data_IF_297726762605
#
_entry.id   IF_297726762605
#
_cell.length_a   1.000
_cell.length_b   1.000
_cell.length_c   1.000
_cell.angle_alpha   90.00
_cell.angle_beta   90.00
_cell.angle_gamma   90.00
#
_symmetry.space_group_name_H-M   'P 1'
#
loop_
_entity.id
_entity.type
_entity.pdbx_description
1 polymer ?
#
# COMPACT_ATOMS: atom_id res chain seq x y z
N UNK A 1 15.64 49.85 -15.53
CA UNK A 1 15.61 49.71 -14.06
C UNK A 1 14.94 48.54 -13.96
N UNK A 2 15.08 47.52 -12.85
CA UNK A 2 14.90 46.10 -12.61
C UNK A 2 13.85 46.12 -11.31
N UNK A 3 13.04 45.80 -11.50
CA UNK A 3 11.89 45.96 -10.73
C UNK A 3 11.84 44.59 -9.13
N UNK A 4 11.62 45.09 -8.12
CA UNK A 4 11.91 43.76 -7.15
C UNK A 4 11.00 43.12 -6.80
N UNK A 5 11.19 41.72 -7.16
CA UNK A 5 10.51 39.97 -7.42
C UNK A 5 9.85 40.14 -5.64
N UNK A 6 10.41 40.88 -4.86
CA UNK A 6 10.24 40.35 -3.27
C UNK A 6 8.91 40.62 -2.89
N UNK A 7 7.57 41.61 -3.31
CA UNK A 7 6.28 42.09 -3.00
C UNK A 7 5.11 41.08 -3.00
N UNK A 8 5.46 40.07 -3.93
CA UNK A 8 4.69 38.94 -4.10
C UNK A 8 4.19 37.80 -3.76
N UNK A 9 5.84 37.49 -2.76
CA UNK A 9 5.73 36.15 -2.05
C UNK A 9 5.13 36.32 -0.40
N UNK A 10 4.73 37.64 -0.27
CA UNK A 10 4.28 37.77 1.16
C UNK A 10 2.68 37.43 1.16
N UNK A 11 2.44 37.99 0.16
CA UNK A 11 0.57 37.81 -0.47
C UNK A 11 0.08 36.74 0.06
N UNK A 12 1.11 35.84 -0.63
CA UNK A 12 0.07 34.07 -0.99
C UNK A 12 0.17 33.18 0.43
N UNK A 13 1.07 33.57 1.58
CA UNK A 13 1.16 32.91 2.74
C UNK A 13 -0.09 33.26 3.85
N UNK A 14 -0.50 34.10 3.69
CA UNK A 14 -1.62 34.31 4.65
C UNK A 14 -2.99 33.86 4.36
N UNK A 15 -3.14 33.55 2.92
CA UNK A 15 -4.28 33.00 2.39
C UNK A 15 -4.47 31.72 2.81
N UNK A 16 -3.25 30.81 2.89
CA UNK A 16 -3.29 29.22 3.43
C UNK A 16 -3.75 28.99 4.63
N UNK A 17 -3.45 29.99 5.82
CA UNK A 17 -3.83 29.99 7.51
C UNK A 17 -5.01 29.72 7.57
N UNK A 18 -5.58 31.15 6.63
CA UNK A 18 -7.37 30.98 6.76
C UNK A 18 -8.14 29.77 6.70
N UNK A 19 -7.54 29.12 5.90
CA UNK A 19 -8.79 27.97 5.42
C UNK A 19 -8.78 27.05 6.36
N UNK A 20 -7.44 26.64 7.03
CA UNK A 20 -7.44 25.58 8.20
C UNK A 20 -7.89 25.32 9.25
N UNK A 21 -8.31 27.03 9.69
CA UNK A 21 -8.90 27.15 10.90
C UNK A 21 -10.42 26.89 10.93
N UNK A 22 -11.25 26.86 9.50
CA UNK A 22 -12.69 26.84 9.39
C UNK A 22 -13.02 25.56 9.78
N UNK A 23 -12.04 24.68 8.93
CA UNK A 23 -12.23 22.79 8.95
C UNK A 23 -12.07 22.57 9.94
N UNK A 24 -11.53 22.76 11.05
CA UNK A 24 -11.08 22.32 12.35
C UNK A 24 -12.72 22.33 13.31
N UNK A 25 -13.25 23.69 13.09
CA UNK A 25 -14.57 24.18 14.03
C UNK A 25 -15.93 22.98 13.48
N UNK A 26 -15.76 22.80 12.59
CA UNK A 26 -16.98 21.25 11.86
C UNK A 26 -16.96 20.14 12.34
N UNK A 27 -16.00 19.69 13.36
CA UNK A 27 -15.63 18.23 13.72
C UNK A 27 -16.40 18.05 15.19
N UNK A 28 -16.70 18.92 15.89
CA UNK A 28 -16.91 19.01 17.28
C UNK A 28 -18.54 18.69 17.51
N UNK A 29 -19.22 19.05 16.63
CA UNK A 29 -20.70 18.96 16.66
C UNK A 29 -21.62 17.62 16.47
N UNK A 30 -20.84 16.66 16.60
CA UNK A 30 -21.82 15.33 16.62
C UNK A 30 -21.89 14.51 17.66
N UNK A 31 -21.76 14.85 19.23
CA UNK A 31 -22.04 14.40 20.20
C UNK A 31 -23.62 14.09 20.46
N UNK A 32 -23.95 12.28 20.28
CA UNK A 32 -25.31 11.90 20.75
C UNK A 32 -25.84 12.47 21.62
N UNK A 33 -27.19 12.87 21.80
CA UNK A 33 -28.37 12.82 22.88
C UNK A 33 -28.32 11.84 23.54
N UNK A 34 -28.35 11.26 24.29
CA UNK A 34 -29.10 10.12 25.27
C UNK A 34 -30.58 9.92 25.49
N UNK A 35 -30.97 9.12 24.69
CA UNK A 35 -32.53 8.59 24.47
C UNK A 35 -33.10 8.16 26.10
N UNK A 36 -33.98 8.94 26.28
CA UNK A 36 -34.88 9.24 27.86
C UNK A 36 -35.82 8.09 27.16
N UNK A 37 -35.52 6.78 28.57
CA UNK A 37 -36.97 5.74 28.42
C UNK A 37 -38.14 6.00 28.43
N UNK A 38 -39.11 6.10 27.64
CA UNK A 38 -40.74 6.03 28.31
C UNK A 38 -40.92 4.63 28.37
N UNK A 39 -41.79 4.37 29.51
CA UNK A 39 -42.30 3.26 30.07
C UNK A 39 -43.96 3.60 29.53
N UNK A 40 -44.05 2.40 28.36
CA UNK A 40 -45.65 1.88 28.59
C UNK A 40 -46.07 0.76 28.55
N UNK A 41 -47.25 0.34 29.26
CA UNK A 41 -47.78 -0.91 29.98
C UNK A 41 -48.80 -1.07 28.72
N UNK A 42 -48.71 -2.28 27.98
CA UNK A 42 -49.39 -3.33 27.20
C UNK A 42 -49.56 -4.17 26.55
N UNK A 43 -50.66 -5.30 26.92
CA UNK A 43 -50.22 -6.94 27.25
C UNK A 43 -49.65 -7.65 25.73
N UNK A 44 -48.69 -9.00 26.32
CA UNK A 44 -48.73 -9.84 25.07
C UNK A 44 -49.69 -10.09 24.10
N UNK A 45 -48.53 -10.60 23.02
CA UNK A 45 -48.98 -11.90 21.91
C UNK A 45 -47.43 -11.72 21.44
N UNK A 46 -47.81 -13.30 21.52
CA UNK A 46 -46.58 -14.16 20.94
C UNK A 46 -45.81 -13.74 19.53
N UNK A 47 -44.31 -13.84 19.48
CA UNK A 47 -43.31 -13.96 18.25
C UNK A 47 -42.60 -14.56 18.92
N UNK A 48 -42.50 -15.36 18.22
CA UNK A 48 -41.51 -16.68 18.10
C UNK A 48 -40.13 -15.88 17.02
N UNK A 49 -39.00 -15.46 18.20
CA UNK A 49 -37.69 -15.08 17.45
C UNK A 49 -36.75 -16.18 16.48
N UNK A 50 -37.16 -15.83 15.21
CA UNK A 50 -36.33 -16.64 13.91
C UNK A 50 -35.08 -15.59 14.37
N UNK A 51 -33.85 -16.86 15.08
CA UNK A 51 -32.49 -16.10 14.98
C UNK A 51 -31.98 -16.22 13.52
N UNK A 52 -31.76 -15.01 12.91
CA UNK A 52 -30.83 -14.37 11.95
C UNK A 52 -29.43 -14.81 12.63
N UNK A 53 -29.02 -15.95 12.25
CA UNK A 53 -27.13 -16.20 12.02
C UNK A 53 -26.99 -15.49 11.16
N UNK A 54 -26.17 -14.06 11.90
CA UNK A 54 -25.20 -13.47 10.89
C UNK A 54 -23.56 -14.28 10.94
N UNK A 55 -23.24 -14.47 10.01
CA UNK A 55 -22.20 -15.31 10.42
C UNK A 55 -21.20 -13.84 10.96
N UNK A 56 -20.65 -13.86 11.94
CA UNK A 56 -19.92 -13.13 12.85
C UNK A 56 -18.72 -13.09 11.99
N UNK A 57 -18.43 -11.63 11.11
CA UNK A 57 -17.13 -11.28 10.64
C UNK A 57 -15.84 -11.57 11.69
N UNK A 58 -15.12 -12.71 11.87
CA UNK A 58 -14.26 -13.04 12.71
C UNK A 58 -13.13 -11.07 12.13
N UNK A 59 -13.35 -10.24 13.38
CA UNK A 59 -11.92 -9.32 13.61
C UNK A 59 -10.89 -10.44 13.46
N UNK A 60 -9.83 -10.53 12.39
CA UNK A 60 -8.60 -10.34 12.61
C UNK A 60 -7.98 -9.78 13.59
N UNK A 61 -7.85 -9.85 14.57
CA UNK A 61 -6.29 -9.52 15.58
C UNK A 61 -5.58 -9.42 14.33
N UNK A 62 -4.76 -8.37 15.17
CA UNK A 62 -4.12 -8.02 14.09
C UNK A 62 -2.76 -8.86 14.38
N UNK A 63 -2.46 -9.64 12.99
CA UNK A 63 -1.30 -10.95 13.07
C UNK A 63 -0.40 -10.23 13.19
N UNK A 64 0.63 -10.73 14.16
CA UNK A 64 1.91 -10.36 14.49
C UNK A 64 2.70 -10.30 12.96
N UNK A 65 3.32 -9.46 12.72
CA UNK A 65 4.40 -9.54 11.57
C UNK A 65 4.81 -10.77 10.82
N UNK A 66 4.97 -11.15 9.53
CA UNK A 66 5.49 -12.39 9.14
C UNK A 66 6.87 -11.94 9.28
N UNK A 67 7.37 -13.34 10.19
CA UNK A 67 9.01 -12.86 9.99
C UNK A 67 9.67 -13.28 8.76
N UNK A 68 10.78 -12.26 8.73
CA UNK A 68 11.66 -12.30 7.30
C UNK A 68 11.90 -13.84 7.15
N UNK A 69 12.43 -14.48 6.25
CA UNK A 69 12.40 -15.22 5.57
C UNK A 69 14.47 -15.44 5.76
N UNK A 70 14.25 -16.86 6.50
CA UNK A 70 16.17 -16.34 7.26
C UNK A 70 16.61 -16.74 5.90
N UNK A 71 16.36 -17.77 4.59
CA UNK A 71 17.47 -17.61 3.72
C UNK A 71 17.52 -16.42 2.68
N UNK A 72 17.00 -15.35 3.09
CA UNK A 72 17.54 -14.03 2.78
C UNK A 72 18.57 -13.18 2.92
N UNK A 73 19.94 -13.87 3.70
CA UNK A 73 20.68 -13.51 4.07
C UNK A 73 20.41 -12.15 5.09
N UNK A 74 21.97 -11.25 4.90
CA UNK A 74 21.83 -9.67 5.84
C UNK A 74 21.89 -8.65 5.14
N UNK A 75 21.63 -7.83 6.13
CA UNK A 75 21.92 -6.99 5.87
C UNK A 75 20.81 -5.96 5.23
N UNK A 76 20.67 -4.48 4.71
CA UNK A 76 19.95 -4.01 4.29
C UNK A 76 19.31 -4.02 2.98
N UNK A 77 18.10 -4.90 2.80
CA UNK A 77 17.60 -5.25 1.33
C UNK A 77 16.12 -5.79 1.65
N UNK A 78 15.63 -5.39 0.07
CA UNK A 78 14.25 -6.12 -0.20
C UNK A 78 13.94 -7.56 -0.04
N UNK A 79 13.38 -8.15 0.65
CA UNK A 79 13.25 -9.45 0.38
C UNK A 79 11.77 -9.72 -0.25
N UNK A 80 12.09 -10.38 -1.63
CA UNK A 80 10.83 -11.27 -2.20
C UNK A 80 10.71 -12.73 -2.07
N UNK A 81 9.01 -13.01 -0.95
CA UNK A 81 9.23 -14.43 -1.30
C UNK A 81 7.81 -14.62 -1.95
N UNK A 82 8.14 -15.42 -2.97
CA UNK A 82 7.34 -16.38 -4.04
C UNK A 82 6.44 -16.91 -3.47
N UNK A 83 6.51 -17.88 -3.35
CA UNK A 83 5.65 -18.78 -2.57
C UNK A 83 4.27 -18.11 -1.48
N UNK A 84 5.26 -17.28 -0.19
CA UNK A 84 4.05 -16.07 0.18
C UNK A 84 3.48 -15.01 -0.22
N UNK A 85 3.76 -14.62 -1.78
CA UNK A 85 3.53 -13.17 -2.23
C UNK A 85 3.77 -11.96 -1.69
N UNK A 86 5.20 -11.86 -0.95
CA UNK A 86 5.13 -11.51 0.12
C UNK A 86 6.68 -10.46 -0.06
N UNK A 87 6.16 -9.01 0.71
CA UNK A 87 7.75 -8.73 0.35
C UNK A 87 7.85 -7.46 1.89
N UNK A 88 9.40 -8.28 2.60
CA UNK A 88 9.76 -7.01 3.53
C UNK A 88 10.86 -6.11 2.96
N UNK A 89 10.90 -4.69 3.23
CA UNK A 89 11.78 -3.90 3.69
C UNK A 89 12.63 -3.85 5.10
N UNK A 90 13.97 -4.76 4.82
CA UNK A 90 14.34 -5.06 5.86
C UNK A 90 15.97 -4.12 6.35
N UNK A 91 15.74 -3.83 7.32
CA UNK A 91 16.80 -2.28 7.71
C UNK A 91 18.39 -3.02 8.01
N UNK A 92 19.56 -2.14 8.06
CA UNK A 92 20.70 -2.81 8.05
C UNK A 92 20.88 -4.01 9.36
N UNK A 93 19.95 -3.24 10.46
CA UNK A 93 19.97 -4.50 11.53
C UNK A 93 19.23 -5.62 11.79
N UNK A 94 18.64 -5.85 10.27
CA UNK A 94 18.47 -7.56 9.60
C UNK A 94 17.14 -7.12 10.22
N UNK A 95 16.23 -6.12 10.50
CA UNK A 95 14.85 -6.17 10.97
C UNK A 95 13.83 -6.22 9.74
N UNK A 96 12.67 -6.01 9.79
CA UNK A 96 11.31 -5.71 8.77
C UNK A 96 11.12 -4.73 9.11
N UNK A 97 11.08 -3.42 8.74
CA UNK A 97 10.67 -1.95 8.79
C UNK A 97 9.39 -2.47 8.18
N UNK A 98 8.98 -3.31 7.31
CA UNK A 98 7.90 -3.31 6.36
C UNK A 98 7.69 -4.55 5.87
N UNK A 99 6.64 -4.90 6.14
CA UNK A 99 6.20 -6.02 5.29
C UNK A 99 4.72 -5.81 4.92
N UNK A 100 4.36 -6.31 3.38
CA UNK A 100 3.17 -6.37 2.76
C UNK A 100 2.71 -7.57 1.61
N UNK A 101 1.54 -7.74 1.52
CA UNK A 101 1.37 -8.71 0.07
C UNK A 101 1.35 -7.72 -1.35
N UNK A 102 2.12 -9.01 -2.13
CA UNK A 102 1.81 -8.56 -3.48
C UNK A 102 1.24 -9.44 -4.53
N UNK A 103 1.10 -8.96 -5.99
CA UNK A 103 0.44 -9.18 -6.83
C UNK A 103 1.41 -9.97 -7.61
N UNK A 104 2.32 -10.86 -7.96
CA UNK A 104 2.89 -11.09 -9.03
C UNK A 104 2.23 -11.53 -10.51
N UNK A 105 2.44 -11.06 -11.63
CA UNK A 105 2.17 -11.54 -12.72
C UNK A 105 2.40 -12.68 -12.83
N UNK A 106 2.35 -13.26 -14.37
CA UNK A 106 3.08 -14.38 -15.00
C UNK A 106 4.44 -15.12 -15.25
N UNK A 107 5.67 -13.36 -15.52
CA UNK A 107 6.69 -13.92 -14.96
C UNK A 107 7.74 -13.57 -13.72
N UNK A 108 7.99 -14.47 -13.17
CA UNK A 108 8.58 -14.51 -12.03
C UNK A 108 10.50 -14.47 -12.13
N UNK A 109 11.01 -13.77 -11.33
CA UNK A 109 12.29 -14.01 -11.50
C UNK A 109 12.64 -15.19 -10.76
N UNK A 110 14.03 -16.17 -10.30
CA UNK A 110 14.19 -17.15 -9.67
C UNK A 110 14.23 -17.15 -8.36
N UNK A 111 14.75 -17.49 -7.28
CA UNK A 111 15.05 -17.08 -6.15
C UNK A 111 16.92 -17.03 -6.13
N UNK A 112 17.22 -15.99 -5.89
CA UNK A 112 18.28 -15.41 -5.82
C UNK A 112 19.01 -13.55 -5.41
N UNK A 113 19.89 -13.56 -5.36
CA UNK A 113 20.42 -12.19 -5.41
C UNK A 113 20.15 -11.32 -6.50
N UNK A 114 19.36 -10.11 -6.86
CA UNK A 114 19.27 -8.65 -7.12
C UNK A 114 19.74 -7.36 -7.04
N UNK A 115 20.03 -6.54 -7.90
CA UNK A 115 19.68 -5.41 -7.62
C UNK A 115 19.05 -4.36 -8.46
N UNK A 116 18.28 -3.26 -7.98
CA UNK A 116 17.59 -2.23 -8.46
C UNK A 116 18.60 -2.15 -10.14
N UNK A 117 17.92 -2.08 -11.05
CA UNK A 117 18.58 -1.41 -12.33
C UNK A 117 17.89 -0.41 -12.53
N UNK A 118 17.08 -0.26 -12.32
CA UNK A 118 16.20 1.63 -13.07
C UNK A 118 14.89 1.52 -12.32
N UNK A 119 14.25 2.79 -12.06
CA UNK A 119 13.36 3.70 -11.45
C UNK A 119 12.15 4.27 -12.37
N UNK A 120 11.53 4.62 -12.37
CA UNK A 120 10.23 5.45 -12.66
C UNK A 120 9.30 5.98 -11.88
N UNK A 121 8.75 6.86 -11.94
CA UNK A 121 7.68 7.59 -10.92
C UNK A 121 6.65 7.24 -11.76
N UNK A 122 6.23 7.33 -12.92
CA UNK A 122 4.80 6.66 -13.49
C UNK A 122 4.96 6.12 -14.89
N UNK A 123 5.04 5.24 -15.45
CA UNK A 123 4.98 4.67 -16.57
C UNK A 123 3.46 4.01 -17.22
N UNK A 124 3.13 3.82 -18.40
CA UNK A 124 1.88 2.82 -18.77
C UNK A 124 2.63 1.59 -18.25
N UNK A 125 1.92 0.62 -17.24
CA UNK A 125 2.40 -1.10 -17.80
C UNK A 125 2.68 -2.36 -18.78
N UNK A 126 2.83 -2.37 -18.71
CA UNK A 126 3.20 -4.29 -20.35
C UNK A 126 1.63 -4.54 -20.39
N UNK A 127 0.77 -4.19 -19.32
CA UNK A 127 -0.52 -4.50 -19.24
C UNK A 127 -1.35 -3.45 -19.67
N UNK A 128 -1.51 -2.24 -20.07
CA UNK A 128 -2.21 -1.20 -20.42
C UNK A 128 -2.23 -0.09 -19.05
N UNK A 129 -1.66 -0.70 -18.10
CA UNK A 129 -2.52 -0.05 -16.63
C UNK A 129 -1.10 1.27 -16.45
N UNK A 130 -2.11 2.41 -16.15
CA UNK A 130 -0.86 3.36 -15.67
C UNK A 130 -0.61 2.60 -13.96
N UNK A 131 0.70 3.09 -13.90
CA UNK A 131 1.51 2.33 -12.84
C UNK A 131 2.07 3.72 -12.47
N UNK A 132 2.79 3.93 -10.88
CA UNK A 132 3.59 4.39 -10.69
C UNK A 132 4.75 3.92 -9.38
N UNK A 133 5.32 4.59 -9.07
CA UNK A 133 6.84 3.94 -8.08
C UNK A 133 7.58 2.60 -8.88
N UNK A 134 7.36 2.54 -9.60
CA UNK A 134 8.13 1.16 -10.68
C UNK A 134 9.74 1.62 -10.28
N UNK A 135 9.97 -0.02 -9.72
CA UNK A 135 11.48 -0.32 -9.25
C UNK A 135 11.48 -1.53 -9.93
N UNK A 136 12.38 -1.54 -11.06
CA UNK A 136 12.42 -3.04 -11.66
C UNK A 136 14.29 -3.10 -11.13
N UNK A 137 14.37 -4.81 -11.56
CA UNK A 137 15.26 -5.22 -10.73
C UNK A 137 15.91 -6.70 -11.28
N UNK A 138 14.94 -7.25 -12.55
CA UNK A 138 15.58 -8.41 -13.13
C UNK A 138 14.96 -8.24 -14.38
N UNK A 139 15.21 -9.04 -15.03
CA UNK A 139 14.91 -9.36 -16.58
C UNK A 139 14.75 -10.85 -17.07
N UNK A 140 13.84 -11.57 -17.34
CA UNK A 140 13.88 -12.99 -17.39
C UNK A 140 13.18 -13.40 -18.86
N UNK A 141 13.76 -13.71 -19.57
CA UNK A 141 13.43 -14.14 -21.22
C UNK A 141 13.30 -12.77 -22.25
N UNK A 142 13.69 -11.44 -21.71
CA UNK A 142 13.29 -10.90 -22.23
C UNK A 142 11.86 -9.41 -21.87
N UNK A 143 11.14 -10.11 -20.77
CA UNK A 143 10.87 -9.85 -19.62
C UNK A 143 10.80 -9.09 -18.54
N UNK A 144 10.80 -7.78 -18.47
CA UNK A 144 11.70 -6.75 -17.27
C UNK A 144 10.70 -7.26 -16.07
N UNK A 145 11.28 -7.34 -14.58
CA UNK A 145 10.66 -7.70 -13.33
C UNK A 145 10.66 -6.30 -12.68
N UNK A 146 9.68 -6.25 -11.86
CA UNK A 146 9.77 -5.17 -11.13
C UNK A 146 8.70 -4.89 -10.42
N UNK A 147 8.70 -4.26 -9.70
CA UNK A 147 7.64 -3.79 -8.35
C UNK A 147 6.78 -2.50 -8.74
N UNK A 148 5.34 -2.35 -8.77
CA UNK A 148 4.97 -1.09 -8.63
C UNK A 148 3.45 -0.66 -8.37
N UNK A 149 2.88 0.30 -8.34
CA UNK A 149 1.63 0.32 -7.79
C UNK A 149 0.79 1.00 -9.08
N UNK A 150 -0.28 0.27 -8.83
CA UNK A 150 -1.27 1.41 -9.77
C UNK A 150 -1.85 2.40 -9.27
N UNK A 151 -1.58 2.90 -10.48
CA UNK A 151 -2.91 4.83 -9.99
C UNK A 151 -4.08 4.45 -9.45
N UNK A 152 -4.62 3.92 -10.02
CA UNK A 152 -6.26 3.58 -9.39
C UNK A 152 -6.38 2.75 -8.49
N UNK A 153 -5.19 2.48 -7.48
CA UNK A 153 -5.01 1.60 -7.14
C UNK A 153 -5.64 0.08 -7.31
N UNK A 154 -6.15 -0.19 -8.51
CA UNK A 154 -6.23 -1.28 -9.17
C UNK A 154 -5.25 -2.43 -8.85
N UNK A 155 -5.41 -3.57 -8.68
CA UNK A 155 -4.95 -5.30 -8.67
C UNK A 155 -5.69 -6.06 -9.26
N UNK A 156 -5.53 -5.71 -10.88
CA UNK A 156 -6.40 -6.63 -11.59
C UNK A 156 -5.27 -8.01 -11.33
N UNK A 157 -6.01 -9.07 -11.81
CA UNK A 157 -5.38 -10.38 -12.43
C UNK A 157 -4.79 -10.47 -13.36
N UNK A 158 -3.41 -11.32 -13.47
CA UNK A 158 -2.67 -11.13 -14.44
C UNK A 158 -3.20 -11.91 -15.75
N UNK A 159 -3.49 -10.95 -16.65
CA UNK A 159 -3.36 -11.92 -18.29
C UNK A 159 -2.89 -13.23 -18.31
N UNK A 160 -3.30 -14.05 -17.69
CA UNK A 160 -2.50 -15.54 -18.26
C UNK A 160 -1.90 -15.78 -19.57
N UNK A 161 -2.34 -14.78 -21.01
CA UNK A 161 -2.30 -14.94 -21.99
C UNK A 161 -1.21 -13.92 -22.64
N UNK A 162 -0.54 -13.27 -21.32
CA UNK A 162 0.19 -12.03 -21.54
C UNK A 162 1.24 -12.41 -20.92
N UNK A 163 2.37 -11.97 -21.06
CA UNK A 163 3.87 -12.70 -20.56
C UNK A 163 4.40 -10.80 -20.02
N UNK A 164 4.03 -10.93 -18.38
CA UNK A 164 4.40 -9.71 -18.13
C UNK A 164 5.24 -9.95 -16.75
N UNK A 165 6.12 -8.90 -16.68
CA UNK A 165 6.91 -9.20 -15.22
C UNK A 165 6.25 -8.33 -14.14
N UNK A 166 5.22 -7.55 -13.88
CA UNK A 166 5.02 -6.83 -13.24
C UNK A 166 4.57 -7.26 -11.26
N UNK A 167 5.11 -6.38 -10.49
CA UNK A 167 4.58 -7.31 -8.97
C UNK A 167 4.08 -5.61 -8.67
N UNK A 168 2.77 -6.40 -8.33
CA UNK A 168 1.83 -5.07 -7.99
C UNK A 168 1.58 -4.92 -6.61
N UNK A 169 1.43 -4.05 -5.96
CA UNK A 169 1.46 -3.47 -4.70
C UNK A 169 0.83 -2.48 -4.19
N UNK A 170 0.29 -2.38 -2.89
CA UNK A 170 -0.66 -1.23 -3.23
C UNK A 170 -0.16 0.22 -2.66
N UNK A 171 -0.86 1.47 -3.53
CA UNK A 171 0.24 2.60 -3.46
C UNK A 171 0.61 2.76 -2.42
N UNK A 172 0.17 2.40 -0.92
CA UNK A 172 1.07 2.99 0.05
C UNK A 172 2.32 2.07 0.18
N UNK A 173 2.24 0.65 0.15
CA UNK A 173 3.52 -0.18 0.46
C UNK A 173 4.21 0.37 -0.96
N UNK A 174 3.84 0.31 -2.40
CA UNK A 174 4.96 0.80 -3.32
C UNK A 174 5.49 2.16 -3.24
N UNK A 175 5.23 3.33 -2.60
CA UNK A 175 5.66 4.29 -2.10
C UNK A 175 6.63 3.84 -1.08
N UNK A 176 6.45 3.10 -0.02
CA UNK A 176 7.19 2.73 1.00
C UNK A 176 8.52 1.99 0.38
N UNK A 177 8.19 0.95 -0.74
CA UNK A 177 9.06 0.56 -1.41
C UNK A 177 10.35 0.99 -2.32
N UNK A 178 9.36 2.31 -2.92
CA UNK A 178 9.86 3.36 -3.72
C UNK A 178 11.14 4.10 -2.58
N UNK A 179 10.58 4.57 -1.72
CA UNK A 179 11.05 5.61 -0.90
C UNK A 179 12.62 4.74 -0.17
N UNK A 180 12.05 3.40 0.08
CA UNK A 180 13.29 2.37 0.87
C UNK A 180 14.55 1.49 -0.64
N UNK A 181 14.01 1.48 -1.45
CA UNK A 181 15.01 0.98 -2.41
C UNK A 181 16.06 1.98 -3.52
N UNK A 182 16.37 2.62 -3.11
CA UNK A 182 17.10 3.23 -4.77
C UNK A 182 17.88 2.10 -5.45
N UNK A 183 18.41 2.72 -6.35
CA UNK A 183 18.92 2.16 -7.67
C UNK A 183 20.79 1.96 -6.69
N UNK A 184 20.61 0.62 -7.45
CA UNK A 184 21.42 -0.25 -7.08
C UNK A 184 21.38 -1.14 -5.31
N UNK A 185 20.26 -1.01 -4.97
CA UNK A 185 19.56 -1.53 -3.90
C UNK A 185 19.72 -3.03 -3.68
N UNK A 186 19.75 -3.82 -2.72
CA UNK A 186 20.25 -5.29 -3.22
C UNK A 186 18.33 -5.72 -2.85
N UNK A 187 18.39 -6.61 -3.62
CA UNK A 187 16.85 -7.17 -3.86
C UNK A 187 17.01 -8.92 -3.27
N UNK A 188 16.15 -9.54 -2.45
CA UNK A 188 16.46 -10.75 -2.22
C UNK A 188 15.56 -11.45 -2.65
N UNK A 189 15.13 -12.47 -3.55
CA UNK A 189 14.25 -13.31 -4.00
C UNK A 189 14.56 -15.00 -3.29
N UNK A 190 13.54 -15.29 -2.78
CA UNK A 190 13.21 -16.29 -2.08
C UNK A 190 12.01 -17.31 -2.56
N UNK A 191 11.83 -18.71 -2.48
CA UNK A 191 10.85 -19.85 -3.08
C UNK A 191 9.83 -19.17 -1.61
#
# INVERSE_FOLDING_TARGET
VPAKSSTIVTALTAAALVAIGVLGYQASASASAPLTAVRGDGPAADRKPTAHDQPAKKEQSPAAPAPVPAASGTGKRVVYALGAKRVWLVGADGKAQRTFPVAPSTVSPAPGSYAVTSRSVSVTGSDGVAIEHVVRFAVVKGVVVGFSAAVDSSTPAPDGAKKTGGIRESRDDGKALWDFALRGAKIVVVS
#
